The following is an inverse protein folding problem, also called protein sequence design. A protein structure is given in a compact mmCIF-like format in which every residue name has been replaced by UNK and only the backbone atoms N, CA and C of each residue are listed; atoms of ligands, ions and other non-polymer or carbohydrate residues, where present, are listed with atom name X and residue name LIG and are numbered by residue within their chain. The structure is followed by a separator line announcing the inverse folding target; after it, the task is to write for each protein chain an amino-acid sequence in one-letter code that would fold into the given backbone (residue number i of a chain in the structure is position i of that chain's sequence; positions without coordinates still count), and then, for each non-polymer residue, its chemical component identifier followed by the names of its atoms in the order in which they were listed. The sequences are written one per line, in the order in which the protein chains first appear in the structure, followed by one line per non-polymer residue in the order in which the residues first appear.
data_IF_221568348717
#
_entry.id   IF_221568348717
#
_cell.length_a   1.000
_cell.length_b   1.000
_cell.length_c   1.000
_cell.angle_alpha   90.00
_cell.angle_beta   90.00
_cell.angle_gamma   90.00
#
_symmetry.space_group_name_H-M   'P 1'
#
loop_
_entity.id
_entity.type
_entity.pdbx_description
1 polymer ?
#
# COMPACT_ATOMS: atom_id res chain seq x y z
N UNK A 1 -3.55 -29.51 6.84
CA UNK A 1 -2.67 -28.32 7.40
C UNK A 1 -3.54 -26.97 7.12
N UNK A 2 -4.19 -26.53 8.16
CA UNK A 2 -4.67 -24.87 7.40
C UNK A 2 -3.56 -24.09 7.53
N UNK A 3 -3.59 -23.74 6.22
CA UNK A 3 -2.27 -22.49 6.32
C UNK A 3 -2.48 -21.56 6.90
N UNK A 4 -1.52 -21.22 7.94
CA UNK A 4 -1.96 -19.71 9.11
C UNK A 4 -1.80 -18.69 7.73
N UNK A 5 -3.13 -18.35 8.22
CA UNK A 5 -4.02 -16.84 7.31
C UNK A 5 -2.71 -16.30 7.59
N UNK A 6 -2.10 -15.83 6.70
CA UNK A 6 -0.90 -15.06 6.27
C UNK A 6 -2.02 -13.58 6.33
N UNK A 7 -2.46 -12.91 7.20
CA UNK A 7 -3.50 -11.84 7.91
C UNK A 7 -3.11 -10.92 6.24
N UNK A 8 -4.06 -10.75 6.11
CA UNK A 8 -4.62 -9.90 4.65
C UNK A 8 -4.44 -8.82 5.52
N UNK A 9 -3.64 -8.12 6.30
CA UNK A 9 -3.27 -7.31 6.97
C UNK A 9 -3.09 -6.08 6.07
N UNK A 10 -3.93 -5.35 5.78
CA UNK A 10 -4.02 -4.07 4.71
C UNK A 10 -3.24 -3.34 5.12
N UNK A 11 -2.78 -3.34 3.37
CA UNK A 11 -1.34 -2.40 3.63
C UNK A 11 -1.07 -0.93 3.70
N UNK A 12 -0.80 -0.61 4.88
CA UNK A 12 -0.59 0.53 5.77
C UNK A 12 -0.17 1.84 4.70
N UNK A 13 -0.99 3.10 5.11
CA UNK A 13 -0.10 4.32 4.90
C UNK A 13 1.26 4.08 4.81
N UNK A 14 1.73 4.02 6.30
CA UNK A 14 3.13 3.76 6.47
C UNK A 14 3.98 2.43 5.03
N UNK A 15 3.26 1.47 5.33
CA UNK A 15 3.98 0.34 4.33
C UNK A 15 3.95 1.11 2.60
N UNK A 16 3.41 1.92 2.35
CA UNK A 16 3.42 2.61 1.00
C UNK A 16 4.11 3.56 1.05
N UNK A 17 3.87 4.69 2.02
CA UNK A 17 5.43 5.83 2.16
C UNK A 17 6.84 4.51 1.97
N UNK A 18 6.99 4.05 2.94
CA UNK A 18 8.20 3.34 3.33
C UNK A 18 8.63 2.47 1.44
N UNK A 19 7.60 1.92 1.11
CA UNK A 19 8.35 1.44 0.03
C UNK A 19 8.34 1.93 -1.35
N UNK A 20 7.41 3.49 -1.11
CA UNK A 20 8.01 4.46 -2.36
C UNK A 20 9.49 5.30 -1.85
N UNK A 21 10.05 5.62 -0.68
CA UNK A 21 10.88 6.35 -0.70
C UNK A 21 12.37 4.88 -0.51
N UNK A 22 12.13 3.91 -0.46
CA UNK A 22 12.93 3.05 -0.38
C UNK A 22 13.51 2.55 -2.40
N UNK A 23 12.22 2.69 -2.94
CA UNK A 23 12.55 2.90 -3.93
C UNK A 23 13.29 4.28 -4.67
N UNK A 24 12.72 5.53 -4.49
CA UNK A 24 13.51 6.33 -4.79
C UNK A 24 14.98 6.08 -4.35
N UNK A 25 15.79 5.46 -3.64
CA UNK A 25 16.76 5.20 -3.13
C UNK A 25 17.20 4.09 -3.84
N UNK A 26 16.69 3.65 -5.00
CA UNK A 26 17.16 2.46 -5.61
C UNK A 26 17.27 0.95 -5.10
N UNK A 27 16.34 0.93 -4.38
CA UNK A 27 16.40 -0.59 -3.46
C UNK A 27 15.35 -1.30 -4.71
N UNK A 28 15.94 -2.50 -4.81
CA UNK A 28 14.68 -3.20 -5.84
C UNK A 28 13.44 -3.73 -5.13
N UNK A 29 12.48 -3.75 -5.91
CA UNK A 29 11.15 -4.12 -5.37
C UNK A 29 10.94 -5.79 -4.70
N UNK A 30 12.06 -6.92 -4.70
CA UNK A 30 12.28 -7.68 -4.22
C UNK A 30 12.99 -7.44 -2.87
N UNK A 31 13.88 -6.61 -2.67
CA UNK A 31 14.35 -6.38 -1.15
C UNK A 31 13.42 -5.92 -0.70
N UNK A 32 12.55 -4.52 -1.01
CA UNK A 32 11.88 -3.69 -0.21
C UNK A 32 10.34 -4.77 0.48
N UNK A 33 10.24 -5.40 -0.40
CA UNK A 33 9.13 -7.10 -0.05
C UNK A 33 9.65 -7.59 0.94
N UNK A 34 10.97 -7.69 0.79
CA UNK A 34 11.14 -9.32 2.22
C UNK A 34 12.07 -7.66 3.57
N UNK A 35 11.83 -6.21 3.42
CA UNK A 35 12.15 -5.40 4.70
C UNK A 35 10.23 -4.92 5.32
N UNK A 36 9.44 -4.80 4.13
CA UNK A 36 8.14 -4.68 4.77
C UNK A 36 7.37 -5.84 4.69
N UNK A 37 7.74 -7.04 4.84
CA UNK A 37 7.63 -8.98 5.01
C UNK A 37 6.15 -8.66 3.93
N UNK A 38 6.18 -7.91 2.48
CA UNK A 38 5.22 -8.68 1.58
C UNK A 38 5.50 -8.98 0.10
N UNK A 39 4.96 -8.92 -0.60
CA UNK A 39 5.17 -9.53 -1.97
C UNK A 39 5.71 -8.73 -2.82
N UNK A 40 6.46 -9.38 -3.84
CA UNK A 40 7.72 -8.59 -4.41
C UNK A 40 6.49 -7.31 -5.50
N UNK A 41 5.15 -8.33 -5.61
CA UNK A 41 3.92 -8.04 -6.75
C UNK A 41 3.13 -7.46 -6.26
N UNK A 42 2.73 -7.22 -4.41
CA UNK A 42 2.38 -5.98 -3.97
C UNK A 42 2.88 -4.13 -3.74
N UNK A 43 4.45 -4.94 -3.93
CA UNK A 43 5.51 -3.47 -3.71
C UNK A 43 5.45 -3.10 -5.12
N UNK A 44 5.34 -3.65 -6.25
CA UNK A 44 5.02 -3.63 -7.62
C UNK A 44 4.12 -2.55 -7.77
N UNK A 45 2.91 -3.05 -7.45
CA UNK A 45 1.25 -2.34 -7.33
C UNK A 45 1.47 -1.08 -6.93
N UNK A 46 1.95 -1.10 -5.61
CA UNK A 46 2.04 0.47 -4.85
C UNK A 46 2.98 1.45 -5.77
N UNK A 47 3.84 1.33 -5.82
CA UNK A 47 5.01 2.01 -6.84
C UNK A 47 4.12 2.24 -8.00
N UNK A 48 4.19 1.50 -8.77
CA UNK A 48 3.26 1.91 -10.28
C UNK A 48 1.60 2.60 -9.96
N UNK A 49 1.11 2.26 -8.47
CA UNK A 49 -0.09 2.89 -8.62
C UNK A 49 0.93 4.86 -8.32
N UNK A 50 2.02 4.68 -7.15
CA UNK A 50 2.15 6.03 -7.26
C UNK A 50 2.47 7.22 -8.12
N UNK A 51 3.57 6.37 -8.95
CA UNK A 51 3.88 6.56 -10.36
C UNK A 51 2.33 7.35 -11.18
N UNK A 52 1.40 6.60 -10.67
CA UNK A 52 0.10 7.11 -11.96
C UNK A 52 -0.40 8.04 -11.56
N UNK A 53 -0.81 8.21 -10.19
CA UNK A 53 -1.28 8.92 -9.15
C UNK A 53 -0.38 10.33 -7.87
N UNK A 54 0.49 9.87 -7.95
CA UNK A 54 1.46 10.54 -6.93
C UNK A 54 0.37 10.67 -5.66
N UNK A 55 -0.11 9.74 -4.71
CA UNK A 55 -0.94 9.32 -4.20
C UNK A 55 -0.25 8.08 -3.36
N UNK A 56 -0.35 8.50 -2.09
CA UNK A 56 -0.11 7.28 -1.14
C UNK A 56 -1.13 6.93 -0.75
N UNK A 57 -2.22 7.60 -1.01
CA UNK A 57 -3.85 7.19 -0.10
C UNK A 57 -4.61 6.12 -1.50
N UNK A 58 -5.36 5.26 -0.41
CA UNK A 58 -6.13 4.46 -0.99
C UNK A 58 -7.30 4.85 -2.26
N UNK A 59 -7.32 5.19 -3.31
CA UNK A 59 -8.45 5.05 -4.01
C UNK A 59 -9.67 4.22 -3.34
N UNK A 60 -10.60 5.47 -2.97
CA UNK A 60 -12.29 4.52 -3.12
C UNK A 60 -12.57 3.98 -3.83
N UNK A 61 -13.37 2.68 -3.16
CA UNK A 61 -13.88 1.42 -4.08
C UNK A 61 -15.20 2.24 -4.50
N UNK A 62 -14.98 1.63 -5.82
CA UNK A 62 -16.02 2.27 -6.47
C UNK A 62 -17.51 2.02 -6.22
N UNK A 63 -18.48 2.80 -6.15
CA UNK A 63 -19.53 2.90 -5.59
C UNK A 63 -19.89 3.28 -4.06
N UNK A 64 -18.80 3.55 -3.03
CA UNK A 64 -18.64 4.17 -1.93
C UNK A 64 -18.57 5.82 -1.75
N UNK A 65 -19.67 6.18 -1.86
CA UNK A 65 -19.23 7.31 -2.14
C UNK A 65 -18.66 8.22 -0.57
N UNK A 66 -17.85 9.76 -1.49
CA UNK A 66 -16.49 10.10 -0.69
C UNK A 66 -17.26 10.88 0.16
N UNK A 67 -18.34 11.52 0.53
CA UNK A 67 -18.82 12.32 1.31
C UNK A 67 -18.47 11.15 2.70
N UNK A 68 -18.95 10.41 2.78
CA UNK A 68 -18.63 8.93 4.04
C UNK A 68 -17.41 9.11 4.52
N UNK A 69 -16.04 9.33 3.68
CA UNK A 69 -15.16 9.21 4.17
C UNK A 69 -14.48 10.45 4.98
N UNK A 70 -14.94 11.27 4.53
CA UNK A 70 -14.79 13.16 5.11
C UNK A 70 -15.26 13.40 6.27
N UNK A 71 -15.85 12.67 6.62
CA UNK A 71 -16.75 12.43 8.03
C UNK A 71 -15.62 11.68 9.68
N UNK A 72 -15.13 11.18 9.20
CA UNK A 72 -14.43 10.53 9.86
C UNK A 72 -12.64 11.01 10.62
N UNK A 73 -12.18 12.27 9.94
CA UNK A 73 -11.30 13.34 10.54
C UNK A 73 -11.30 14.24 11.21
N UNK A 74 -12.65 14.65 11.77
CA UNK A 74 -13.24 15.36 12.77
C UNK A 74 -13.33 14.84 14.08
N UNK A 75 -12.83 13.87 14.24
CA UNK A 75 -12.88 13.48 15.94
C UNK A 75 -11.60 13.16 16.38
#
# INVERSE_FOLDING_TARGET
MPSENRNRSSVTLEDRIKAVTMCQLGKSFAAIGRELNRSKSCIKRIIDRYNETNSYIYRPRPGRPEYLLRRMIEI
#
